data_IF_373783236587
#
_entry.id   IF_373783236587
#
_cell.length_a   1.000
_cell.length_b   1.000
_cell.length_c   1.000
_cell.angle_alpha   90.00
_cell.angle_beta   90.00
_cell.angle_gamma   90.00
#
_symmetry.space_group_name_H-M   'P 1'
#
loop_
_entity.id
_entity.type
_entity.pdbx_description
1 polymer ?
#
# COMPACT_ATOMS: atom_id res chain seq x y z
N UNK A 1 -0.14 8.99 0.06
CA UNK A 1 -1.52 8.64 0.89
C UNK A 1 -2.87 9.92 1.38
N UNK A 2 -3.83 9.87 0.38
CA UNK A 2 -4.99 10.70 1.05
C UNK A 2 -5.02 11.75 1.24
N UNK A 3 -4.02 12.65 1.82
CA UNK A 3 -3.50 14.04 1.96
C UNK A 3 -4.42 14.42 2.79
N UNK A 4 -4.64 13.81 3.52
CA UNK A 4 -5.76 14.68 4.62
C UNK A 4 -4.66 15.09 5.89
N UNK A 5 -3.48 15.18 5.88
CA UNK A 5 -2.36 15.79 6.75
C UNK A 5 -2.59 14.69 8.47
N UNK A 6 -3.25 13.68 8.53
CA UNK A 6 -3.12 12.50 9.29
C UNK A 6 -1.99 11.26 8.36
N UNK A 7 -1.47 10.54 9.31
CA UNK A 7 -0.61 9.87 8.91
C UNK A 7 -1.22 8.19 9.07
N UNK A 8 -1.44 7.78 8.12
CA UNK A 8 -1.72 6.71 6.98
C UNK A 8 -0.66 5.71 7.08
N UNK A 9 -1.41 3.76 7.41
CA UNK A 9 -0.46 3.16 7.11
C UNK A 9 -0.42 2.75 6.06
N UNK A 10 0.90 1.80 5.56
CA UNK A 10 0.92 0.98 4.58
C UNK A 10 1.52 -0.48 5.02
N UNK A 11 1.09 -1.44 4.49
CA UNK A 11 1.46 -2.92 5.13
C UNK A 11 1.79 -3.64 4.01
N UNK A 12 2.23 -4.49 4.23
CA UNK A 12 2.15 -6.02 3.45
C UNK A 12 1.88 -7.40 4.25
N UNK A 13 1.14 -8.37 3.62
CA UNK A 13 0.96 -9.25 4.45
C UNK A 13 1.80 -10.76 3.45
N UNK A 14 2.32 -11.03 4.19
CA UNK A 14 3.14 -12.34 3.66
C UNK A 14 1.67 -13.73 3.25
N UNK A 15 2.13 -14.58 2.61
CA UNK A 15 0.76 -15.35 2.35
C UNK A 15 -0.15 -15.39 2.53
N UNK A 16 -0.76 -13.69 2.00
CA UNK A 16 -2.11 -13.25 1.75
C UNK A 16 -2.93 -13.94 0.73
N UNK A 17 -2.51 -15.60 0.58
CA UNK A 17 -3.45 -16.73 -0.24
C UNK A 17 -5.10 -16.04 0.11
N UNK A 18 -5.69 -15.71 -1.21
CA UNK A 18 -7.33 -15.61 -1.27
C UNK A 18 -7.48 -14.17 -0.16
N UNK A 19 -6.59 -12.94 0.10
CA UNK A 19 -5.96 -11.80 0.62
C UNK A 19 -5.52 -10.67 -0.16
N UNK A 20 -5.88 -9.19 0.43
CA UNK A 20 -5.06 -8.29 0.26
C UNK A 20 -3.60 -8.60 0.11
N UNK A 21 -2.67 -8.12 -0.69
CA UNK A 21 -1.27 -8.17 -0.14
C UNK A 21 -0.67 -7.03 0.13
N UNK A 22 -1.18 -5.64 -0.27
CA UNK A 22 -0.55 -4.45 -0.28
C UNK A 22 -1.59 -3.46 0.10
N UNK A 23 -2.01 -3.13 1.22
CA UNK A 23 -3.22 -2.65 1.72
C UNK A 23 -2.52 -1.21 2.74
N UNK A 24 -3.43 -0.30 2.53
CA UNK A 24 -3.61 0.82 3.06
C UNK A 24 -4.62 1.19 3.99
N UNK A 25 -4.32 1.79 5.41
CA UNK A 25 -5.12 2.38 6.46
C UNK A 25 -5.04 3.50 6.64
N UNK A 26 -6.28 4.08 6.77
CA UNK A 26 -6.22 5.57 6.60
C UNK A 26 -6.68 5.57 8.02
N UNK A 27 -5.89 6.63 8.74
CA UNK A 27 -6.03 6.88 10.12
C UNK A 27 -7.65 7.61 10.48
N UNK A 28 -8.29 7.33 11.29
CA UNK A 28 -9.40 8.01 12.02
C UNK A 28 -8.78 9.42 12.57
N UNK A 29 -10.01 10.67 12.65
CA UNK A 29 -10.02 11.82 12.96
C UNK A 29 -9.88 11.30 14.67
N UNK A 30 -10.27 10.32 15.50
CA UNK A 30 -10.22 10.15 16.90
C UNK A 30 -9.49 8.33 16.81
N UNK A 31 -8.11 8.76 16.85
CA UNK A 31 -7.68 7.61 17.27
C UNK A 31 -7.94 5.97 18.39
N UNK A 32 -8.68 7.07 19.38
CA UNK A 32 -9.26 6.00 20.38
C UNK A 32 -10.18 5.24 19.87
N UNK A 33 -11.23 5.63 18.67
CA UNK A 33 -12.03 4.84 17.84
C UNK A 33 -11.59 3.52 16.90
N UNK A 34 -12.18 2.34 16.90
CA UNK A 34 -11.16 1.67 16.29
C UNK A 34 -12.19 0.94 14.50
N UNK A 35 -12.31 2.64 13.73
CA UNK A 35 -12.93 3.17 12.71
C UNK A 35 -11.68 3.56 11.74
N UNK A 36 -10.69 2.87 11.39
CA UNK A 36 -9.35 2.78 10.55
C UNK A 36 -10.28 1.94 9.17
N UNK A 37 -10.17 3.10 8.07
CA UNK A 37 -10.63 2.68 6.80
C UNK A 37 -9.51 1.89 6.43
N UNK A 38 -9.63 1.12 5.53
CA UNK A 38 -8.97 0.31 4.33
C UNK A 38 -8.84 -0.08 3.01
N UNK A 39 -8.27 -0.04 2.19
CA UNK A 39 -8.02 0.10 0.48
C UNK A 39 -6.67 -0.91 0.30
N UNK A 40 -7.89 -2.00 -0.38
CA UNK A 40 -6.50 -2.61 -1.27
C UNK A 40 -6.06 -2.36 -2.29
N UNK A 41 -4.82 -2.42 -2.56
CA UNK A 41 -4.05 -1.90 -3.28
C UNK A 41 -3.33 -2.69 -4.38
N UNK A 42 -3.16 -4.11 -4.06
CA UNK A 42 -2.61 -4.85 -5.15
C UNK A 42 -4.08 -5.80 -5.20
N UNK A 43 -4.81 -5.96 -4.50
CA UNK A 43 -6.02 -7.26 -4.59
C UNK A 43 -6.16 -8.24 -4.00
N UNK A 44 -6.80 -9.36 -4.72
CA UNK A 44 -6.50 -10.56 -3.93
C UNK A 44 -6.40 -11.50 -4.95
N UNK A 45 -5.41 -11.17 -6.00
CA UNK A 45 -4.73 -11.62 -7.67
C UNK A 45 -3.33 -12.58 -7.18
N UNK A 46 -3.45 -13.70 -7.76
CA UNK A 46 -1.79 -14.72 -7.43
C UNK A 46 -0.71 -13.55 -7.64
N UNK A 47 0.13 -14.11 -7.36
CA UNK A 47 1.44 -13.35 -6.96
C UNK A 47 1.46 -12.24 -5.86
N UNK A 48 0.58 -12.53 -5.34
CA UNK A 48 1.12 -11.33 -3.52
C UNK A 48 1.80 -11.42 -2.70
N UNK A 49 2.24 -10.24 -2.38
CA UNK A 49 3.52 -9.53 -2.75
C UNK A 49 3.61 -9.50 -1.34
N UNK A 50 5.04 -8.86 -1.01
CA UNK A 50 5.25 -8.70 0.59
C UNK A 50 6.83 -8.40 1.08
N UNK A 51 7.74 -8.44 0.47
CA UNK A 51 9.35 -8.79 0.88
C UNK A 51 9.51 -7.11 1.17
N UNK A 52 9.40 -5.93 0.23
CA UNK A 52 10.01 -4.64 0.25
C UNK A 52 8.65 -3.68 -0.11
N UNK A 53 8.72 -2.63 0.91
CA UNK A 53 8.19 -1.78 1.08
C UNK A 53 8.56 -0.25 0.96
N UNK A 54 8.73 0.18 0.00
CA UNK A 54 9.18 1.49 0.35
C UNK A 54 8.06 2.78 -0.92
N UNK A 55 8.31 3.96 0.28
CA UNK A 55 7.77 4.76 -0.27
C UNK A 55 8.69 6.23 -1.20
N UNK A 56 8.10 6.62 -1.98
CA UNK A 56 8.61 7.69 -2.61
C UNK A 56 8.44 8.43 -3.37
N UNK A 57 8.45 9.44 -3.48
CA UNK A 57 7.61 10.34 -4.98
C UNK A 57 8.18 10.22 -6.40
N UNK A 58 7.77 8.93 -7.19
CA UNK A 58 8.88 8.81 -8.44
C UNK A 58 8.77 9.39 -9.37
N UNK A 59 7.51 9.56 -9.84
CA UNK A 59 7.03 10.55 -10.92
C UNK A 59 7.22 12.28 -10.84
N UNK A 60 7.66 12.84 -9.13
CA UNK A 60 7.94 14.09 -8.66
C UNK A 60 6.77 14.67 -8.84
N UNK A 61 5.81 14.33 -8.36
CA UNK A 61 4.60 15.27 -8.47
C UNK A 61 3.97 15.36 -7.17
N UNK A 62 4.75 15.24 -6.11
CA UNK A 62 4.75 15.61 -4.70
C UNK A 62 4.09 14.57 -3.97
N UNK A 63 3.69 13.62 -4.02
CA UNK A 63 3.15 12.52 -3.35
C UNK A 63 3.60 11.69 -3.28
N UNK A 64 3.66 10.80 -2.26
CA UNK A 64 4.35 9.43 -1.59
C UNK A 64 3.81 8.41 -2.79
N UNK A 65 4.30 7.81 -3.65
CA UNK A 65 4.14 6.54 -4.61
C UNK A 65 4.78 5.33 -3.43
N UNK A 66 4.41 3.76 -4.03
CA UNK A 66 4.83 2.86 -3.80
C UNK A 66 5.43 1.62 -4.31
N UNK A 67 6.94 1.42 -3.67
CA UNK A 67 7.30 0.43 -4.56
C UNK A 67 7.32 -0.82 -3.48
N UNK A 68 7.40 -1.97 -4.30
CA UNK A 68 7.58 -2.86 -3.84
C UNK A 68 8.24 -4.07 -4.99
N UNK A 69 8.27 -5.68 -4.78
CA UNK A 69 8.71 -6.57 -5.41
C UNK A 69 8.36 -7.85 -5.07
N UNK A 70 8.72 -9.07 -5.85
CA UNK A 70 8.26 -10.29 -5.21
C UNK A 70 9.35 -11.26 -5.87
N UNK A 71 9.54 -12.14 -4.75
CA UNK A 71 10.67 -12.83 -5.02
C UNK A 71 10.01 -14.35 -5.23
N UNK A 72 8.93 -14.83 -4.91
CA UNK A 72 8.35 -16.22 -5.37
C UNK A 72 7.69 -16.16 -6.48
N UNK A 73 6.62 -15.31 -7.31
CA UNK A 73 5.92 -15.41 -8.74
C UNK A 73 5.80 -14.09 -9.28
N UNK A 74 5.90 -14.19 -10.38
CA UNK A 74 6.19 -12.74 -11.67
C UNK A 74 7.02 -12.00 -11.10
N UNK A 75 8.49 -12.47 -10.58
CA UNK A 75 9.16 -12.03 -10.19
C UNK A 75 9.79 -10.88 -11.11
N UNK A 76 10.25 -9.75 -10.10
CA UNK A 76 9.97 -8.17 -10.81
C UNK A 76 9.65 -7.38 -9.62
N UNK A 77 10.02 -5.60 -10.10
CA UNK A 77 9.41 -4.48 -8.96
C UNK A 77 8.22 -4.09 -9.76
N UNK A 78 7.47 -3.81 -8.66
CA UNK A 78 5.96 -3.28 -8.82
C UNK A 78 6.39 -1.27 -8.38
N UNK A 79 5.63 -0.97 -9.23
CA UNK A 79 5.34 0.24 -8.92
C UNK A 79 3.62 0.82 -9.03
N UNK A 80 3.18 1.44 -7.88
CA UNK A 80 1.82 1.78 -7.71
C UNK A 80 1.96 3.41 -7.56
N UNK A 81 1.66 3.71 -8.95
CA UNK A 81 1.13 5.80 -8.49
C UNK A 81 0.28 6.03 -7.77
N UNK A 82 0.78 6.32 -6.99
CA UNK A 82 -0.18 7.31 -5.88
C UNK A 82 -1.09 8.69 -6.73
N UNK A 83 -2.24 8.72 -7.41
CA UNK A 83 -2.42 9.56 -8.34
C UNK A 83 -3.08 11.08 -7.65
N UNK A 84 -2.27 11.53 -7.09
CA UNK A 84 -2.21 12.88 -6.50
C UNK A 84 -2.63 13.90 -7.44
N UNK A 85 -3.45 14.40 -6.31
CA UNK A 85 -4.82 15.66 -7.45
C UNK A 85 -3.63 16.74 -8.02
#
# INVERSE_FOLDING_TARGET
>A
LNLDGRKDLVYTTEMAEGKDGVVVLFQPQDLRQNDWDSFSISGDKVGIKFDLLEMIDLDGDGDLDLLTCAERENLGVFWYENPGF
#
